data_IF_208599135477
#
_entry.id   IF_208599135477
#
_cell.length_a   1.000
_cell.length_b   1.000
_cell.length_c   1.000
_cell.angle_alpha   90.00
_cell.angle_beta   90.00
_cell.angle_gamma   90.00
#
_symmetry.space_group_name_H-M   'P 1'
#
loop_
_entity.id
_entity.type
_entity.pdbx_description
1 polymer ?
#
# COMPACT_ATOMS: atom_id res chain seq x y z
N UNK A 1 13.50 -27.01 0.64
CA UNK A 1 13.92 -25.72 0.46
C UNK A 1 13.25 -24.25 1.01
N UNK A 2 13.55 -23.45 1.27
CA UNK A 2 12.81 -22.16 2.07
C UNK A 2 12.74 -21.52 0.81
N UNK A 3 11.93 -21.01 0.31
CA UNK A 3 11.53 -20.30 -0.63
C UNK A 3 11.80 -18.75 -0.05
N UNK A 4 12.95 -17.95 -1.06
CA UNK A 4 13.30 -17.02 -0.44
C UNK A 4 12.36 -16.03 -0.43
N UNK A 5 11.46 -15.14 -0.04
CA UNK A 5 10.08 -13.84 -0.05
C UNK A 5 10.93 -13.15 -0.66
N UNK A 6 10.44 -12.30 -1.58
CA UNK A 6 10.32 -11.63 -2.66
C UNK A 6 9.79 -9.92 -1.79
N UNK A 7 10.94 -8.99 -1.23
CA UNK A 7 11.11 -8.14 -1.51
C UNK A 7 9.67 -7.23 -1.72
N UNK A 8 8.42 -6.19 -1.06
CA UNK A 8 7.99 -5.48 -1.86
C UNK A 8 7.30 -4.51 -0.85
N UNK A 9 6.55 -3.20 -1.53
CA UNK A 9 6.16 -2.50 -0.70
C UNK A 9 4.53 -2.16 -0.57
N UNK A 10 4.21 -2.09 0.32
CA UNK A 10 2.31 -1.67 0.69
C UNK A 10 1.87 -0.34 -0.23
N UNK A 11 1.07 0.01 -0.88
CA UNK A 11 0.35 1.45 -0.81
C UNK A 11 -0.72 1.62 -0.82
N UNK A 12 -1.40 2.25 -0.01
CA UNK A 12 -3.12 2.31 0.51
C UNK A 12 -3.26 3.64 -0.24
N UNK A 13 -5.10 4.14 0.23
CA UNK A 13 -5.42 5.49 -0.40
C UNK A 13 -7.12 5.43 -0.03
N UNK A 14 -6.83 6.42 0.93
CA UNK A 14 -8.80 6.50 0.97
C UNK A 14 -9.09 7.29 0.17
N UNK A 15 -10.47 7.18 -0.34
CA UNK A 15 -11.07 8.00 -1.09
C UNK A 15 -11.78 9.35 -0.69
N UNK A 16 -12.09 9.20 0.58
CA UNK A 16 -11.97 10.65 1.39
C UNK A 16 -12.21 10.68 2.88
N UNK A 17 -12.25 12.00 2.85
CA UNK A 17 -11.66 12.17 4.55
C UNK A 17 -12.58 11.62 5.30
N UNK A 18 -14.25 11.34 5.07
CA UNK A 18 -14.91 10.75 5.94
C UNK A 18 -14.64 9.45 6.03
N UNK A 19 -13.09 8.61 5.60
CA UNK A 19 -12.61 7.56 5.60
C UNK A 19 -11.25 6.81 6.64
N UNK A 20 -11.26 8.28 6.89
CA UNK A 20 -9.63 8.45 8.04
C UNK A 20 -10.45 8.65 9.67
N UNK A 21 -9.41 8.49 9.80
CA UNK A 21 -9.25 8.43 11.30
C UNK A 21 -9.86 6.98 12.31
N UNK A 22 -9.47 7.43 13.78
CA UNK A 22 -10.10 6.43 14.81
C UNK A 22 -11.17 5.67 14.52
N UNK A 23 -11.70 4.28 14.36
CA UNK A 23 -12.94 4.30 14.62
C UNK A 23 -13.15 3.85 13.21
N UNK A 24 -12.37 4.01 12.11
CA UNK A 24 -12.43 3.77 10.68
C UNK A 24 -12.03 2.73 10.26
N UNK A 25 -12.84 1.44 10.33
CA UNK A 25 -12.48 0.05 9.53
C UNK A 25 -11.39 -0.10 8.29
N UNK A 26 -11.71 0.85 7.44
CA UNK A 26 -11.24 0.50 6.19
C UNK A 26 -9.82 0.40 5.97
N UNK A 27 -9.03 1.70 6.48
CA UNK A 27 -7.11 1.52 6.92
C UNK A 27 -7.01 -0.07 7.40
N UNK A 28 -7.59 -0.09 8.08
CA UNK A 28 -6.99 -1.49 9.32
C UNK A 28 -7.27 -2.96 8.26
N UNK A 29 -8.60 -2.83 7.79
CA UNK A 29 -8.97 -3.60 7.15
C UNK A 29 -8.15 -4.12 5.72
N UNK A 30 -7.91 -3.33 4.91
CA UNK A 30 -6.80 -2.89 3.30
C UNK A 30 -5.23 -3.56 4.26
N UNK A 31 -5.13 -3.45 5.07
CA UNK A 31 -3.72 -3.49 5.40
C UNK A 31 -3.68 -5.22 6.04
N UNK A 32 -4.89 -5.27 6.72
CA UNK A 32 -4.30 -6.43 6.50
C UNK A 32 -4.68 -7.70 5.66
N UNK A 33 -5.50 -6.79 4.64
CA UNK A 33 -5.73 -7.64 3.79
C UNK A 33 -4.30 -7.90 2.38
N UNK A 34 -3.30 -7.27 2.31
CA UNK A 34 -2.27 -7.11 1.74
C UNK A 34 -1.38 -7.82 2.68
N UNK A 35 -1.53 -7.71 3.80
CA UNK A 35 -0.57 -8.42 4.42
C UNK A 35 -0.63 -10.06 4.92
N UNK A 36 -2.37 -10.35 4.83
CA UNK A 36 -2.71 -11.41 4.53
C UNK A 36 -2.22 -12.31 2.43
N UNK A 37 -2.76 -11.46 1.98
CA UNK A 37 -1.84 -12.22 0.73
C UNK A 37 -0.22 -12.06 0.19
N UNK A 38 0.08 -10.71 0.63
CA UNK A 38 1.83 -11.00 1.04
C UNK A 38 2.53 -12.38 1.63
N UNK A 39 1.86 -12.85 2.76
CA UNK A 39 2.39 -13.95 3.34
C UNK A 39 1.95 -15.19 2.56
N UNK A 40 1.01 -15.52 1.99
CA UNK A 40 0.65 -16.17 1.47
C UNK A 40 1.10 -16.30 -0.59
N UNK A 41 1.34 -14.84 -1.05
CA UNK A 41 2.23 -15.34 -2.35
C UNK A 41 3.35 -15.25 -2.18
N UNK A 42 3.96 -15.17 -1.23
CA UNK A 42 5.64 -14.99 -0.69
C UNK A 42 6.45 -13.95 -0.89
N UNK A 43 5.83 -13.04 -0.32
CA UNK A 43 6.44 -11.41 -0.56
C UNK A 43 6.67 -10.80 1.19
N UNK A 44 7.84 -10.33 1.33
CA UNK A 44 8.04 -9.83 2.50
C UNK A 44 7.64 -8.20 2.40
N UNK A 45 7.05 -7.40 2.78
CA UNK A 45 6.66 -6.55 3.11
C UNK A 45 7.83 -5.42 4.02
N UNK A 46 8.21 -4.19 3.14
CA UNK A 46 9.32 -3.03 3.49
C UNK A 46 8.23 -1.89 4.01
N UNK A 47 8.55 -2.20 6.12
CA UNK A 47 7.89 -1.27 6.58
C UNK A 47 8.20 0.01 6.17
N UNK A 48 7.69 1.10 6.68
CA UNK A 48 6.64 1.13 6.81
C UNK A 48 5.78 1.47 5.29
N UNK A 49 4.34 1.33 5.66
CA UNK A 49 3.26 1.06 4.14
C UNK A 49 2.98 2.18 3.66
N UNK A 50 3.19 2.79 2.57
CA UNK A 50 2.80 4.30 1.71
C UNK A 50 1.53 4.39 1.91
N UNK A 51 0.99 5.27 1.97
CA UNK A 51 -0.66 5.99 2.39
C UNK A 51 -0.71 7.37 1.91
N UNK A 52 -1.88 7.48 1.21
CA UNK A 52 -2.28 9.16 0.67
C UNK A 52 -3.90 8.46 1.45
N UNK A 53 -4.06 9.41 2.48
CA UNK A 53 -5.02 10.17 3.21
C UNK A 53 -6.48 11.27 2.24
N UNK A 54 -7.56 10.52 2.29
CA UNK A 54 -8.33 11.66 1.60
C UNK A 54 -8.01 12.02 0.26
N UNK A 55 -7.47 11.04 -0.70
CA UNK A 55 -6.98 11.11 -1.78
C UNK A 55 -8.10 10.53 -3.01
N UNK A 56 -8.52 10.87 -4.02
CA UNK A 56 -9.65 10.08 -4.71
C UNK A 56 -8.68 9.13 -5.71
N UNK A 57 -9.53 8.39 -6.46
CA UNK A 57 -9.37 7.60 -7.54
C UNK A 57 -8.89 8.20 -8.95
N UNK A 58 -9.60 9.38 -9.05
CA UNK A 58 -9.46 10.08 -10.39
C UNK A 58 -8.34 11.01 -10.23
N UNK A 59 -7.67 11.26 -9.04
CA UNK A 59 -6.84 11.98 -8.97
C UNK A 59 -5.55 11.84 -9.52
N UNK A 60 -4.40 12.30 -10.33
CA UNK A 60 -3.19 12.38 -11.05
C UNK A 60 -2.60 11.64 -9.90
N UNK A 61 -1.69 11.25 -10.14
CA UNK A 61 -0.83 9.77 -9.65
C UNK A 61 0.51 10.58 -8.92
N UNK A 62 0.64 11.72 -10.08
CA UNK A 62 1.99 12.39 -9.79
C UNK A 62 1.68 13.61 -8.79
N UNK A 63 0.43 13.81 -8.21
CA UNK A 63 -0.11 14.81 -7.38
C UNK A 63 -0.01 13.66 -5.95
N UNK A 64 -0.25 12.41 -5.55
CA UNK A 64 -0.64 11.58 -4.69
C UNK A 64 0.90 11.67 -3.90
N UNK A 65 1.06 12.41 -2.74
CA UNK A 65 2.84 12.32 -2.01
C UNK A 65 2.84 11.13 -1.76
N UNK A 66 2.11 10.53 -1.00
CA UNK A 66 2.44 8.93 -0.19
C UNK A 66 2.71 8.09 -1.66
N UNK A 67 2.28 8.18 -2.58
CA UNK A 67 2.76 7.24 -4.03
C UNK A 67 4.07 8.09 -4.31
N UNK A 68 4.46 9.47 -4.69
CA UNK A 68 5.58 10.18 -4.74
C UNK A 68 6.72 9.51 -4.12
N UNK A 69 6.27 9.22 -2.52
CA UNK A 69 7.53 8.81 -1.65
C UNK A 69 7.82 7.64 -1.99
N UNK A 70 7.29 6.45 -2.11
CA UNK A 70 6.68 5.45 -2.72
C UNK A 70 8.12 5.03 -4.03
N UNK A 71 7.35 5.96 -5.06
CA UNK A 71 8.37 5.85 -6.41
C UNK A 71 9.89 6.08 -5.60
N UNK A 72 10.47 7.72 -5.29
CA UNK A 72 11.39 7.92 -4.86
C UNK A 72 11.95 6.59 -4.03
N UNK A 73 11.61 6.18 -2.73
CA UNK A 73 12.01 5.00 -2.70
C UNK A 73 12.58 3.94 -3.00
N UNK A 74 11.78 3.32 -4.71
CA UNK A 74 11.96 2.20 -5.38
C UNK A 74 13.05 2.71 -6.13
N UNK A 75 13.77 3.91 -6.58
CA UNK A 75 14.35 4.27 -7.56
C UNK A 75 16.21 4.59 -6.41
N UNK A 76 15.97 4.17 -5.56
CA UNK A 76 17.09 4.09 -4.61
C UNK A 76 16.89 2.72 -3.99
N UNK A 77 15.77 1.95 -4.48
CA UNK A 77 15.76 0.22 -4.21
C UNK A 77 15.25 -0.64 -5.34
N UNK A 78 16.63 -0.97 -6.07
CA UNK A 78 15.98 -1.68 -6.86
C UNK A 78 15.83 -2.86 -6.85
N UNK A 79 16.24 -3.63 -6.18
CA UNK A 79 15.85 -4.86 -5.80
C UNK A 79 14.51 -5.34 -5.08
N UNK A 80 13.54 -4.05 -4.98
CA UNK A 80 12.07 -4.08 -4.58
C UNK A 80 11.56 -3.38 -6.05
N UNK A 81 10.68 -4.77 -6.29
CA UNK A 81 10.05 -4.17 -7.72
C UNK A 81 8.30 -5.07 -7.63
N UNK A 82 7.76 -4.83 -6.21
CA UNK A 82 6.78 -5.77 -6.21
C UNK A 82 6.34 -4.26 -5.52
N UNK A 83 5.30 -3.65 -5.94
CA UNK A 83 4.05 -2.81 -5.15
C UNK A 83 2.90 -3.76 -4.73
N UNK A 84 1.92 -3.86 -3.32
CA UNK A 84 1.12 -4.20 -3.37
C UNK A 84 -0.32 -3.10 -3.02
N UNK A 85 -0.84 -2.88 -3.84
CA UNK A 85 -1.80 -1.87 -3.70
C UNK A 85 -3.18 -2.64 -2.79
N UNK A 86 -3.67 -1.65 -1.75
CA UNK A 86 -4.84 -1.95 -0.88
C UNK A 86 -6.63 -1.37 -1.94
N UNK A 87 -7.20 -2.57 -2.41
CA UNK A 87 -8.13 -2.15 -2.92
C UNK A 87 -9.23 -1.75 -1.95
N UNK A 88 -9.80 -0.76 -1.83
CA UNK A 88 -11.01 -0.23 -0.84
C UNK A 88 -12.20 -1.35 -1.61
N UNK A 89 -12.78 -1.53 -0.23
CA UNK A 89 -14.15 -2.38 -0.52
C UNK A 89 -15.34 -1.98 -1.52
N UNK A 90 -15.75 -2.67 -2.95
CA UNK A 90 -16.85 -1.18 -3.80
C UNK A 90 -17.92 -1.76 -2.49
N UNK A 91 -18.66 -0.53 -2.57
CA UNK A 91 -19.58 -0.95 -1.34
C UNK A 91 -20.89 -0.66 -2.20
#
# INVERSE_FOLDING_TARGET
MKKSLVPAVAYLRTSSASNVGEGKDSHLRQTAAIEGYAKRAGYVIREPAYYDAAVSGADPIDVRPGFRALLSYLADTPEVRVILVGNPPAH
#
